data_IF_786065755976
#
_entry.id   IF_786065755976
#
_cell.length_a   1.000
_cell.length_b   1.000
_cell.length_c   1.000
_cell.angle_alpha   90.00
_cell.angle_beta   90.00
_cell.angle_gamma   90.00
#
_symmetry.space_group_name_H-M   'P 1'
#
loop_
_entity.id
_entity.type
_entity.pdbx_description
1 polymer ?
#
# COMPACT_ATOMS: atom_id res chain seq x y z
N UNK A 1 -3.94 -9.73 11.65
CA UNK A 1 -2.70 -9.39 12.70
C UNK A 1 -2.15 -8.84 12.22
N UNK A 2 -1.72 -7.42 12.72
CA UNK A 2 -0.62 -6.52 12.42
C UNK A 2 0.74 -6.90 12.79
N UNK A 3 1.73 -7.24 11.43
CA UNK A 3 3.07 -7.25 12.32
C UNK A 3 3.95 -6.46 11.70
N UNK A 4 4.81 -6.65 12.46
CA UNK A 4 6.45 -6.12 12.72
C UNK A 4 7.18 -6.13 11.72
N UNK A 5 8.46 -5.33 11.87
CA UNK A 5 9.33 -5.56 10.95
C UNK A 5 10.18 -6.68 10.49
N UNK A 6 10.35 -7.61 11.61
CA UNK A 6 10.94 -8.26 11.78
C UNK A 6 10.78 -9.95 11.40
N UNK A 7 8.96 -10.25 10.99
CA UNK A 7 9.30 -11.51 11.11
C UNK A 7 9.78 -12.08 8.91
N UNK A 8 10.73 -12.75 9.33
CA UNK A 8 10.68 -12.63 7.85
C UNK A 8 10.13 -14.39 6.80
N UNK A 9 9.25 -13.85 6.37
CA UNK A 9 8.60 -14.77 5.40
C UNK A 9 9.38 -15.23 3.97
N UNK A 10 9.21 -16.73 4.01
CA UNK A 10 10.39 -17.09 2.53
C UNK A 10 9.60 -16.20 1.43
N UNK A 11 10.08 -15.30 0.20
CA UNK A 11 9.21 -14.74 -0.57
C UNK A 11 8.08 -15.55 -1.23
N UNK A 12 7.72 -16.96 -1.12
CA UNK A 12 6.82 -17.15 -1.82
C UNK A 12 5.06 -17.69 -0.85
N UNK A 13 5.63 -16.72 0.30
CA UNK A 13 4.54 -16.97 1.28
C UNK A 13 3.85 -15.91 1.10
N UNK A 14 4.36 -14.51 0.42
CA UNK A 14 3.34 -13.73 0.23
C UNK A 14 2.20 -13.49 -0.67
N UNK A 15 1.52 -13.62 0.15
CA UNK A 15 -0.43 -13.09 -0.63
C UNK A 15 -0.04 -12.21 -1.65
N UNK A 16 -0.54 -12.56 -2.90
CA UNK A 16 -0.63 -11.76 -4.21
C UNK A 16 0.85 -11.19 -4.85
N UNK A 17 2.11 -12.09 -4.25
CA UNK A 17 3.49 -11.44 -4.62
C UNK A 17 3.35 -10.44 -6.26
N UNK A 18 3.25 -11.43 -7.07
CA UNK A 18 3.51 -10.72 -8.71
C UNK A 18 2.40 -9.60 -8.86
N UNK A 19 1.85 -9.54 -8.65
CA UNK A 19 0.59 -8.33 -8.18
C UNK A 19 0.92 -7.35 -7.65
N UNK A 20 1.20 -7.37 -6.37
CA UNK A 20 2.04 -6.64 -5.50
C UNK A 20 3.37 -5.65 -6.06
N UNK A 21 3.90 -7.25 -6.97
CA UNK A 21 5.02 -6.49 -7.42
C UNK A 21 4.98 -5.49 -8.79
N UNK A 22 4.25 -6.05 -9.39
CA UNK A 22 3.63 -5.21 -10.72
C UNK A 22 2.83 -3.68 -10.16
N UNK A 23 1.97 -3.56 -9.22
CA UNK A 23 1.66 -2.45 -8.72
C UNK A 23 2.80 -1.39 -8.04
N UNK A 24 3.76 -1.99 -7.80
CA UNK A 24 4.50 -1.36 -6.73
C UNK A 24 5.71 -0.77 -7.87
N UNK A 25 5.68 -1.70 -9.13
CA UNK A 25 6.74 -1.17 -10.00
C UNK A 25 6.22 -0.20 -10.57
N UNK A 26 4.42 -0.04 -10.77
CA UNK A 26 4.18 1.22 -11.76
C UNK A 26 4.14 2.27 -11.02
N UNK A 27 4.20 2.40 -9.14
CA UNK A 27 3.85 3.20 -8.07
C UNK A 27 5.18 3.95 -8.41
N UNK A 28 6.01 3.09 -8.47
CA UNK A 28 7.74 3.69 -7.99
C UNK A 28 7.85 4.64 -9.39
N UNK A 29 7.50 4.46 -10.91
CA UNK A 29 7.78 4.38 -11.96
C UNK A 29 7.08 6.07 -12.22
N UNK A 30 5.62 6.54 -11.39
CA UNK A 30 4.60 7.29 -10.94
C UNK A 30 5.56 8.14 -9.99
N UNK A 31 6.31 7.64 -9.17
CA UNK A 31 6.61 8.95 -8.37
C UNK A 31 8.16 9.19 -9.24
N UNK A 32 9.03 8.34 -9.54
CA UNK A 32 9.93 8.93 -10.20
C UNK A 32 9.88 10.40 -11.41
N UNK A 33 8.70 9.91 -11.79
CA UNK A 33 8.25 11.21 -12.94
C UNK A 33 7.41 12.39 -12.52
N UNK A 34 6.99 12.23 -10.96
CA UNK A 34 5.76 13.49 -10.60
C UNK A 34 6.88 13.28 -9.17
N UNK A 35 7.41 12.75 -8.88
CA UNK A 35 8.14 13.41 -7.43
C UNK A 35 7.06 13.66 -6.23
N UNK A 36 8.42 13.93 -4.96
CA UNK A 36 6.73 14.00 -3.68
C UNK A 36 6.74 15.56 -3.91
N UNK A 37 5.68 16.49 -3.48
CA UNK A 37 4.67 17.85 -3.00
C UNK A 37 3.46 17.66 -3.90
N UNK A 38 2.63 16.53 -4.65
CA UNK A 38 1.46 16.61 -4.76
C UNK A 38 0.40 16.24 -3.93
N UNK A 39 -0.71 17.16 -3.60
CA UNK A 39 -1.80 16.35 -2.67
C UNK A 39 -2.10 15.08 -3.40
N UNK A 40 -2.65 14.30 -2.12
CA UNK A 40 -3.16 13.28 -2.16
C UNK A 40 -4.27 12.98 -3.58
N UNK A 41 -5.14 14.04 -3.82
CA UNK A 41 -5.94 14.13 -4.72
C UNK A 41 -5.88 13.81 -5.95
N UNK A 42 -4.45 14.35 -6.49
CA UNK A 42 -3.56 13.88 -7.59
C UNK A 42 -3.56 12.61 -8.05
N UNK A 43 -3.67 11.42 -6.56
CA UNK A 43 -3.62 10.31 -6.93
C UNK A 43 -5.08 9.60 -6.49
N UNK A 44 -5.45 8.74 -7.07
CA UNK A 44 -6.66 8.08 -6.94
C UNK A 44 -6.28 6.37 -5.77
N UNK A 45 -7.27 6.14 -4.92
CA UNK A 45 -7.43 4.67 -4.64
C UNK A 45 -8.21 4.00 -5.58
N UNK A 46 -7.59 2.80 -5.83
CA UNK A 46 -7.80 1.55 -6.55
C UNK A 46 -8.25 0.59 -5.73
N UNK A 47 -8.95 -0.50 -6.32
CA UNK A 47 -9.45 -2.04 -6.11
C UNK A 47 -8.45 -2.54 -7.48
N UNK A 48 -7.58 -3.39 -7.32
CA UNK A 48 -6.64 -4.05 -8.30
C UNK A 48 -7.65 -5.76 -8.26
N UNK A 49 -7.55 -5.97 -9.21
CA UNK A 49 -7.59 -8.05 -9.57
C UNK A 49 -9.30 -8.34 -9.01
N UNK A 50 -9.78 -6.89 -8.07
CA UNK A 50 -10.77 -7.60 -7.30
C UNK A 50 -10.05 -8.14 -6.05
N UNK A 51 -9.45 -8.22 -5.55
CA UNK A 51 -8.62 -8.48 -4.45
C UNK A 51 -7.95 -7.91 -3.34
N UNK A 52 -7.27 -6.56 -3.94
CA UNK A 52 -6.09 -5.66 -3.54
C UNK A 52 -6.73 -4.56 -3.49
N UNK A 53 -7.07 -3.80 -2.26
CA UNK A 53 -7.13 -2.53 -1.75
C UNK A 53 -5.89 -1.70 -1.74
N UNK A 54 -5.81 -0.39 -2.95
CA UNK A 54 -4.59 0.37 -2.97
C UNK A 54 -5.35 1.70 -1.94
N UNK A 55 -4.76 1.90 -1.42
CA UNK A 55 -4.69 3.17 -0.53
C UNK A 55 -3.47 4.24 -0.63
N UNK A 56 -3.75 5.44 -1.05
CA UNK A 56 -2.48 6.30 -1.32
C UNK A 56 -2.48 7.22 -0.34
N UNK A 57 -1.48 7.72 -0.09
CA UNK A 57 -1.12 8.71 0.84
C UNK A 57 -0.10 10.12 0.12
N UNK A 58 -0.18 10.97 0.55
CA UNK A 58 0.82 11.75 0.35
C UNK A 58 1.05 12.51 1.59
N UNK A 59 2.26 12.06 2.13
CA UNK A 59 2.37 12.23 3.42
C UNK A 59 3.69 12.00 3.68
N UNK A 60 4.04 12.98 4.84
CA UNK A 60 6.14 13.04 5.51
C UNK A 60 5.98 11.15 6.20
N UNK A 61 5.35 10.73 6.45
CA UNK A 61 5.25 9.19 6.97
C UNK A 61 3.51 8.47 6.99
N UNK A 62 3.92 7.18 6.97
CA UNK A 62 2.37 6.25 6.92
C UNK A 62 2.44 6.32 8.73
N UNK A 63 1.25 6.64 9.80
CA UNK A 63 0.73 6.47 10.50
C UNK A 63 -0.01 5.32 11.31
N UNK A 64 -0.15 5.11 12.32
CA UNK A 64 -0.74 4.03 12.92
C UNK A 64 -2.90 3.83 12.47
N UNK A 65 -3.25 5.61 12.12
CA UNK A 65 -4.49 5.87 11.59
C UNK A 65 -4.97 5.14 10.40
N UNK A 66 -3.46 5.53 9.25
CA UNK A 66 -4.12 4.79 8.36
C UNK A 66 -3.63 3.40 8.27
N UNK A 67 -3.23 2.65 9.31
CA UNK A 67 -3.06 1.01 9.18
C UNK A 67 -5.03 0.49 10.19
N UNK A 68 -5.29 1.16 10.42
CA UNK A 68 -6.11 1.04 11.54
C UNK A 68 -7.51 1.22 10.20
N UNK A 69 -7.81 2.22 9.58
CA UNK A 69 -8.73 2.78 8.66
C UNK A 69 -8.45 1.34 7.60
N UNK A 70 -6.90 1.47 7.29
CA UNK A 70 -7.16 -0.20 6.07
C UNK A 70 -7.83 -1.19 6.23
N UNK A 71 -7.17 -1.68 7.68
CA UNK A 71 -7.70 -2.85 8.46
C UNK A 71 -9.44 -2.85 8.38
N UNK A 72 -10.19 -1.83 8.90
CA UNK A 72 -11.40 -1.45 8.49
C UNK A 72 -12.09 -1.98 7.40
N UNK A 73 -11.72 -1.52 6.68
CA UNK A 73 -12.02 -1.42 4.90
C UNK A 73 -11.77 -3.11 4.67
N UNK A 74 -10.94 -3.46 4.61
CA UNK A 74 -10.46 -4.85 4.51
C UNK A 74 -11.37 -5.88 5.23
N UNK A 75 -11.76 -5.50 6.39
CA UNK A 75 -13.17 -6.37 7.43
C UNK A 75 -14.01 -6.17 6.90
N UNK A 76 -14.50 -5.10 6.26
CA UNK A 76 -15.94 -4.62 5.29
C UNK A 76 -16.51 -5.22 4.25
N UNK A 77 -14.78 -5.48 3.41
CA UNK A 77 -15.05 -5.60 1.91
C UNK A 77 -14.48 -7.20 1.87
N UNK A 78 -14.75 -7.89 2.21
CA UNK A 78 -13.95 -9.04 3.20
C UNK A 78 -12.57 -9.39 2.22
N UNK A 79 -11.80 -8.30 1.85
CA UNK A 79 -10.41 -8.28 1.20
C UNK A 79 -9.35 -8.81 2.41
N UNK A 80 -8.32 -9.67 1.72
CA UNK A 80 -7.41 -10.10 2.80
C UNK A 80 -6.20 -9.30 2.56
N UNK A 81 -5.73 -8.50 1.41
CA UNK A 81 -5.05 -7.55 1.56
C UNK A 81 -4.97 -6.10 1.27
N UNK A 82 -4.42 -5.63 1.82
CA UNK A 82 -4.44 -3.88 1.52
C UNK A 82 -2.99 -3.34 1.20
N UNK A 83 -3.10 -2.44 0.62
CA UNK A 83 -1.17 -1.54 0.29
C UNK A 83 -1.62 -0.36 0.37
N UNK A 84 -1.23 -0.17 1.71
CA UNK A 84 -0.90 1.45 1.99
C UNK A 84 0.15 2.15 1.19
N UNK A 85 0.25 2.84 -0.18
CA UNK A 85 1.16 3.43 -0.62
C UNK A 85 1.16 5.14 -0.61
N UNK A 86 2.04 5.16 -0.07
CA UNK A 86 2.75 6.63 0.40
C UNK A 86 3.68 7.35 -0.76
N UNK A 87 3.65 8.34 -1.53
CA UNK A 87 3.99 9.63 -2.54
C UNK A 87 4.99 10.56 -1.64
N UNK A 88 4.15 11.02 -0.37
CA UNK A 88 4.93 12.31 0.32
C UNK A 88 6.42 12.09 0.80
N UNK A 89 7.07 11.27 0.43
CA UNK A 89 8.39 11.01 1.02
C UNK A 89 9.42 11.03 0.01
N UNK A 90 10.61 11.13 0.44
CA UNK A 90 11.51 11.17 -1.05
C UNK A 90 11.97 10.10 -1.71
N UNK A 91 11.70 8.76 -1.17
CA UNK A 91 11.14 7.61 -1.95
C UNK A 91 9.95 6.94 -1.40
N UNK A 92 9.17 6.71 -2.68
CA UNK A 92 8.07 5.76 -2.47
C UNK A 92 7.71 4.41 -0.65
N UNK A 93 7.10 4.81 0.03
CA UNK A 93 6.99 3.21 0.72
C UNK A 93 6.04 3.33 0.69
N UNK A 94 5.96 1.85 0.59
CA UNK A 94 4.67 1.21 1.02
C UNK A 94 4.79 -0.02 2.16
N UNK A 95 3.32 -0.34 2.67
CA UNK A 95 2.88 -1.24 3.60
C UNK A 95 1.78 -2.19 3.43
N UNK A 96 2.34 -3.38 3.77
CA UNK A 96 1.19 -4.81 3.56
C UNK A 96 0.25 -4.43 4.73
N UNK A 97 -0.85 -4.81 4.51
CA UNK A 97 -2.19 -4.78 5.61
C UNK A 97 -2.40 -6.17 5.22
N UNK A 98 -3.01 -6.93 6.28
CA UNK A 98 -3.17 -8.39 6.11
C UNK A 98 -4.33 -8.61 7.28
N UNK A 99 -4.97 -8.75 6.87
CA UNK A 99 -6.50 -9.66 7.44
C UNK A 99 -6.53 -11.12 7.86
#
# INVERSE_FOLDING_TARGET
>A
MVKEPNESYGLNDLLYKDEVYSIISCCFEVHKILGKGFLEAVYSDFIVFDKIRIEVKAQQNIIDKNLKQTINYLAASKMKLGLIVNFGEESLKFKRVIL
#
